data_IF_248997687790
#
_entry.id   IF_248997687790
#
_cell.length_a   1.000
_cell.length_b   1.000
_cell.length_c   1.000
_cell.angle_alpha   90.00
_cell.angle_beta   90.00
_cell.angle_gamma   90.00
#
_symmetry.space_group_name_H-M   'P 1'
#
loop_
_entity.id
_entity.type
_entity.pdbx_description
1 polymer ?
#
# COMPACT_ATOMS: atom_id res chain seq x y z
N UNK A 1 -27.48 -1.01 27.78
CA UNK A 1 -26.15 -1.78 27.14
C UNK A 1 -25.57 -0.44 26.92
N UNK A 2 -23.99 -0.16 27.66
CA UNK A 2 -23.61 0.85 27.43
C UNK A 2 -22.87 1.29 25.76
N UNK A 3 -23.35 2.06 25.14
CA UNK A 3 -22.71 2.52 23.98
C UNK A 3 -21.28 2.27 23.96
N UNK A 4 -20.32 1.56 23.00
CA UNK A 4 -18.67 0.40 23.09
C UNK A 4 -18.56 2.26 22.37
N UNK A 5 -16.86 2.34 22.91
CA UNK A 5 -16.53 3.69 22.55
C UNK A 5 -14.88 2.44 21.61
N UNK A 6 -15.14 3.24 20.28
CA UNK A 6 -13.79 2.29 19.79
C UNK A 6 -12.86 3.29 20.15
N UNK A 7 -11.89 3.41 20.01
CA UNK A 7 -10.40 4.53 20.34
C UNK A 7 -9.07 3.68 19.70
N UNK A 8 -9.50 2.27 18.96
CA UNK A 8 -7.88 1.90 18.24
C UNK A 8 -7.88 2.14 16.46
N UNK A 9 -8.14 3.05 16.26
CA UNK A 9 -7.96 3.68 14.81
C UNK A 9 -6.88 3.55 14.44
N UNK A 10 -5.66 3.06 15.19
CA UNK A 10 -4.13 2.61 14.46
C UNK A 10 -4.39 1.18 13.95
N UNK A 11 -5.27 0.69 14.04
CA UNK A 11 -4.98 -1.07 14.01
C UNK A 11 -6.23 -1.10 12.71
N UNK A 12 -7.02 -0.70 13.09
CA UNK A 12 -8.13 -0.77 11.80
C UNK A 12 -9.87 0.77 12.24
N UNK A 13 -10.45 0.76 10.91
CA UNK A 13 -11.28 1.95 10.77
C UNK A 13 -12.34 1.56 9.87
N UNK A 14 -13.25 1.66 10.49
CA UNK A 14 -14.91 1.44 10.05
C UNK A 14 -14.82 2.14 8.16
N UNK A 15 -15.41 1.45 7.72
CA UNK A 15 -14.95 2.23 5.84
C UNK A 15 -16.75 3.19 6.15
N UNK A 16 -16.57 3.87 5.66
CA UNK A 16 -17.79 5.36 5.51
C UNK A 16 -18.94 4.78 4.78
N UNK A 17 -19.62 4.76 5.09
CA UNK A 17 -20.96 4.60 4.06
C UNK A 17 -20.80 5.34 2.45
N UNK A 18 -20.32 6.48 2.66
CA UNK A 18 -20.32 6.73 0.96
C UNK A 18 -19.56 6.01 0.58
N UNK A 19 -17.93 5.67 0.81
CA UNK A 19 -17.03 4.60 0.52
C UNK A 19 -18.17 2.98 0.05
N UNK A 20 -18.27 3.04 1.23
CA UNK A 20 -19.17 1.18 0.95
C UNK A 20 -20.37 1.93 -0.03
N UNK A 21 -21.09 2.34 -0.36
CA UNK A 21 -22.12 2.79 -1.64
C UNK A 21 -21.39 2.87 -2.70
N UNK A 22 -20.61 3.36 -2.98
CA UNK A 22 -19.46 3.41 -4.20
C UNK A 22 -19.24 2.60 -4.52
N UNK A 23 -18.41 1.23 -3.48
CA UNK A 23 -18.08 0.13 -3.56
C UNK A 23 -19.01 -1.03 -3.91
N UNK A 24 -19.72 -0.91 -3.26
CA UNK A 24 -20.96 -2.44 -3.54
C UNK A 24 -21.92 -2.43 -4.70
N UNK A 25 -21.90 -1.38 -6.25
CA UNK A 25 -21.87 -1.92 -7.16
C UNK A 25 -21.12 -2.50 -8.21
N UNK A 26 -19.95 -2.80 -7.77
CA UNK A 26 -18.16 -2.95 -8.28
C UNK A 26 -18.33 -4.72 -8.05
N UNK A 27 -19.38 -5.61 -6.93
CA UNK A 27 -19.31 -6.59 -6.79
C UNK A 27 -20.24 -7.07 -7.40
N UNK A 28 -20.83 -6.82 -7.82
CA UNK A 28 -22.51 -7.52 -8.62
C UNK A 28 -23.13 -6.87 -9.39
N UNK A 29 -22.55 -5.68 -10.06
CA UNK A 29 -23.48 -5.23 -11.66
C UNK A 29 -22.11 -4.78 -12.19
N UNK A 30 -20.45 -4.00 -11.82
CA UNK A 30 -19.58 -3.88 -12.55
C UNK A 30 -18.39 -4.58 -12.42
N UNK A 31 -18.61 -5.79 -12.28
CA UNK A 31 -17.76 -6.57 -12.23
C UNK A 31 -16.49 -6.95 -13.39
N UNK A 32 -16.89 -6.43 -14.30
CA UNK A 32 -16.02 -6.79 -15.78
C UNK A 32 -14.27 -6.53 -15.41
N UNK A 33 -13.57 -7.59 -15.94
CA UNK A 33 -12.15 -7.66 -15.55
C UNK A 33 -11.39 -6.30 -16.57
N UNK A 34 -10.91 -5.14 -15.68
CA UNK A 34 -10.48 -4.14 -16.57
C UNK A 34 -9.66 -4.42 -17.40
N UNK A 35 -8.90 -5.46 -17.80
CA UNK A 35 -7.87 -6.40 -19.12
C UNK A 35 -8.80 -7.10 -20.17
N UNK A 36 -9.87 -6.68 -19.71
CA UNK A 36 -10.93 -7.19 -20.95
C UNK A 36 -10.70 -6.20 -22.24
N UNK A 37 -11.18 -6.66 -23.27
CA UNK A 37 -11.10 -5.71 -24.58
C UNK A 37 -12.93 -5.25 -24.83
N UNK A 38 -13.54 -6.35 -24.24
CA UNK A 38 -15.16 -5.46 -24.32
C UNK A 38 -15.57 -4.40 -23.76
N UNK A 39 -17.10 -4.00 -24.03
CA UNK A 39 -17.26 -2.52 -23.55
C UNK A 39 -17.39 -2.64 -21.77
N UNK A 40 -18.23 -3.81 -21.24
CA UNK A 40 -18.00 -3.76 -20.11
C UNK A 40 -17.28 -4.15 -19.47
N UNK A 41 -15.88 -4.53 -19.76
CA UNK A 41 -14.57 -4.67 -19.21
C UNK A 41 -14.15 -3.19 -19.19
N UNK A 42 -13.82 -2.65 -20.40
CA UNK A 42 -13.24 -1.36 -19.97
C UNK A 42 -13.98 -0.45 -19.82
N UNK A 43 -14.69 -0.09 -19.41
CA UNK A 43 -15.78 0.49 -18.40
C UNK A 43 -15.32 0.44 -16.81
N UNK A 44 -14.26 -0.67 -16.28
CA UNK A 44 -13.46 -0.56 -15.12
C UNK A 44 -12.28 -0.09 -15.02
N UNK A 45 -11.80 0.23 -16.25
CA UNK A 45 -10.47 0.25 -16.55
C UNK A 45 -10.17 1.34 -16.57
N UNK A 46 -11.57 2.17 -17.01
CA UNK A 46 -11.52 3.84 -17.15
C UNK A 46 -11.65 4.93 -15.70
N UNK A 47 -12.77 3.70 -14.74
CA UNK A 47 -12.65 3.86 -13.60
C UNK A 47 -11.32 3.51 -12.52
N UNK A 48 -10.82 2.67 -12.60
CA UNK A 48 -9.05 2.33 -11.87
C UNK A 48 -8.51 3.97 -12.45
N UNK A 49 -8.46 4.01 -13.80
CA UNK A 49 -7.25 5.36 -14.52
C UNK A 49 -7.89 6.30 -13.95
N UNK A 50 -9.12 6.78 -13.63
CA UNK A 50 -9.46 8.44 -12.52
C UNK A 50 -9.63 7.63 -11.31
N UNK A 51 -9.87 6.86 -10.56
CA UNK A 51 -8.99 6.98 -9.07
C UNK A 51 -7.13 6.96 -9.25
N UNK A 52 -6.94 6.76 -10.67
CA UNK A 52 -5.48 6.68 -10.27
C UNK A 52 -4.84 8.29 -10.39
N UNK A 53 -5.85 9.02 -11.13
CA UNK A 53 -5.07 9.84 -11.40
C UNK A 53 -6.03 11.09 -10.62
N UNK A 54 -6.41 10.83 -9.30
CA UNK A 54 -7.01 11.35 -8.51
C UNK A 54 -6.24 11.29 -7.04
N UNK A 55 -5.70 10.59 -7.11
CA UNK A 55 -4.20 9.85 -6.00
C UNK A 55 -3.17 10.59 -6.58
N UNK A 56 -3.06 10.51 -7.89
CA UNK A 56 -1.73 11.25 -8.31
C UNK A 56 -1.66 12.78 -7.71
N UNK A 57 -2.80 13.47 -8.31
CA UNK A 57 -2.83 14.41 -8.29
C UNK A 57 -2.91 15.00 -6.80
N UNK A 58 -3.56 14.26 -5.54
CA UNK A 58 -3.62 14.53 -4.44
C UNK A 58 -2.07 14.30 -3.78
N UNK A 59 -1.22 13.80 -4.42
CA UNK A 59 0.04 12.88 -3.63
C UNK A 59 1.20 14.16 -4.66
N UNK A 60 1.42 15.18 -5.54
CA UNK A 60 1.51 15.80 -6.64
C UNK A 60 2.29 14.70 -7.94
N UNK A 61 2.00 13.46 -7.21
CA UNK A 61 2.78 12.58 -8.39
C UNK A 61 2.19 12.50 -10.11
N UNK A 62 2.46 11.59 -10.62
CA UNK A 62 2.02 11.04 -11.96
C UNK A 62 1.09 10.11 -11.80
N UNK A 63 0.61 9.73 -13.00
CA UNK A 63 -0.96 8.68 -12.65
C UNK A 63 0.44 7.56 -12.86
N UNK A 64 1.18 7.27 -14.20
CA UNK A 64 1.87 5.92 -14.12
C UNK A 64 2.72 6.00 -12.70
N UNK A 65 2.85 6.86 -11.29
CA UNK A 65 3.91 6.32 -10.48
C UNK A 65 2.38 5.80 -9.22
N UNK A 66 1.40 5.32 -9.91
CA UNK A 66 0.30 5.03 -8.67
C UNK A 66 0.38 4.03 -8.48
N UNK A 67 0.51 2.79 -8.29
CA UNK A 67 0.25 1.27 -7.83
C UNK A 67 -0.39 1.09 -7.22
N UNK A 68 -1.97 0.10 -7.36
CA UNK A 68 -2.81 -0.24 -6.35
C UNK A 68 -2.05 -2.04 -5.81
N UNK A 69 -2.56 -2.48 -4.52
CA UNK A 69 -1.93 -3.14 -3.95
C UNK A 69 -3.00 -3.56 -3.20
N UNK A 70 -2.91 -5.13 -3.21
CA UNK A 70 -3.57 -6.06 -1.75
C UNK A 70 -3.82 -5.25 -0.37
N UNK A 71 -2.74 -4.04 -0.11
CA UNK A 71 -2.70 -4.27 1.51
C UNK A 71 -1.26 -3.42 1.55
N UNK A 72 -0.91 -2.68 2.77
CA UNK A 72 0.18 -2.43 3.21
C UNK A 72 1.64 -3.67 3.42
N UNK A 73 1.06 -4.05 3.36
CA UNK A 73 2.22 -5.41 3.62
C UNK A 73 2.83 -5.52 2.00
N UNK A 74 1.64 -5.69 1.20
CA UNK A 74 2.55 -5.88 -0.60
C UNK A 74 3.22 -4.25 -0.69
N UNK A 75 2.77 -3.22 -0.34
CA UNK A 75 3.06 -2.34 -0.80
C UNK A 75 4.65 -1.83 0.09
N UNK A 76 4.92 -1.96 1.26
CA UNK A 76 6.17 -2.13 1.92
C UNK A 76 7.08 -3.18 1.62
N UNK A 77 6.66 -4.53 1.33
CA UNK A 77 7.55 -5.29 0.69
C UNK A 77 7.84 -5.31 -0.83
N UNK A 78 7.02 -4.22 -1.83
CA UNK A 78 7.27 -4.13 -2.89
C UNK A 78 8.27 -2.82 -2.65
N UNK A 79 7.99 -1.94 -2.57
CA UNK A 79 9.33 -0.69 -1.52
C UNK A 79 10.18 -1.34 -1.63
N UNK A 80 10.32 -1.82 -0.60
CA UNK A 80 11.91 -1.81 0.10
C UNK A 80 12.90 -3.11 -0.87
N UNK A 81 11.99 -3.97 -1.23
CA UNK A 81 12.71 -4.95 -2.08
C UNK A 81 13.29 -4.51 -3.81
N UNK A 82 12.28 -3.90 -4.11
CA UNK A 82 12.46 -3.21 -5.68
C UNK A 82 13.76 -1.86 -5.71
N UNK A 83 13.90 -1.00 -4.24
CA UNK A 83 15.06 0.11 -4.08
C UNK A 83 15.84 -0.96 -3.90
N UNK A 84 15.83 -1.76 -3.05
CA UNK A 84 16.85 -2.43 -2.84
C UNK A 84 17.48 -3.44 -4.24
N UNK A 85 16.98 -3.82 -4.80
CA UNK A 85 17.37 -4.42 -6.74
C UNK A 85 18.10 -3.21 -7.40
N UNK A 86 17.07 -2.12 -7.06
CA UNK A 86 17.68 -1.22 -8.37
C UNK A 86 18.61 -0.14 -7.77
N UNK A 87 18.92 -0.15 -6.60
CA UNK A 87 20.20 0.81 -6.00
C UNK A 87 21.30 -0.12 -5.28
N UNK A 88 21.05 -1.39 -5.34
CA UNK A 88 22.56 -2.32 -4.83
C UNK A 88 23.97 -1.76 -4.94
N UNK A 89 24.00 -1.33 -6.30
CA UNK A 89 25.61 -0.76 -6.39
C UNK A 89 25.70 0.62 -5.90
N UNK A 90 24.90 1.49 -5.21
CA UNK A 90 25.14 2.73 -4.78
C UNK A 90 25.45 2.67 -3.30
N UNK A 91 24.59 1.42 -2.71
CA UNK A 91 24.83 1.52 -1.47
C UNK A 91 23.75 -0.41 -0.96
N UNK A 92 24.37 -0.32 0.21
CA UNK A 92 23.53 -1.73 1.16
C UNK A 92 22.99 -1.53 2.43
N UNK A 93 23.34 -0.09 2.95
CA UNK A 93 22.71 0.31 4.09
C UNK A 93 20.99 0.90 4.12
N UNK A 94 20.27 0.23 5.43
CA UNK A 94 18.96 0.49 5.41
C UNK A 94 18.67 1.16 6.59
N UNK A 95 18.35 2.00 6.75
CA UNK A 95 17.10 2.85 8.57
C UNK A 95 16.22 2.49 8.36
N UNK A 96 16.01 2.16 9.70
CA UNK A 96 14.28 1.65 10.10
C UNK A 96 14.28 2.38 11.37
N UNK A 97 13.17 2.20 11.76
CA UNK A 97 13.04 2.08 13.25
C UNK A 97 12.27 0.36 13.47
N UNK A 98 12.65 0.79 14.84
CA UNK A 98 12.28 -0.97 16.10
C UNK A 98 11.12 -1.13 16.38
N UNK A 99 10.18 0.12 16.00
CA UNK A 99 8.50 0.16 16.38
C UNK A 99 7.78 0.17 14.70
N UNK A 100 7.91 -0.30 13.70
CA UNK A 100 7.76 -0.29 12.66
C UNK A 100 6.72 -1.81 12.72
N UNK A 101 6.14 -2.10 11.64
CA UNK A 101 5.00 -2.44 11.28
C UNK A 101 5.64 -3.90 10.73
N UNK A 102 5.16 -5.32 11.38
CA UNK A 102 5.94 -6.58 10.72
C UNK A 102 6.25 -6.81 9.65
N UNK A 103 5.65 -6.32 8.55
CA UNK A 103 5.76 -6.14 7.24
C UNK A 103 7.21 -5.24 6.78
N UNK A 104 7.34 -4.33 7.52
CA UNK A 104 8.84 -3.80 7.46
C UNK A 104 9.58 -4.44 8.02
N UNK A 105 9.49 -4.95 9.82
CA UNK A 105 10.58 -5.40 10.12
C UNK A 105 10.80 -6.85 9.68
N UNK A 106 10.22 -7.77 9.48
CA UNK A 106 10.65 -9.04 8.69
C UNK A 106 11.04 -8.97 7.03
N UNK A 107 10.67 -8.32 6.11
CA UNK A 107 11.21 -7.64 5.46
C UNK A 107 13.10 -7.41 5.10
N UNK A 108 13.10 -6.63 6.60
CA UNK A 108 14.78 -5.99 6.78
C UNK A 108 15.14 -7.12 7.06
N UNK A 109 14.73 -7.94 8.07
CA UNK A 109 15.44 -9.31 8.83
C UNK A 109 15.70 -10.15 7.31
N UNK A 110 15.10 -10.47 6.37
CA UNK A 110 15.13 -10.89 5.01
C UNK A 110 16.34 -10.11 4.19
N UNK A 111 16.13 -8.81 4.05
CA UNK A 111 17.58 -8.14 3.06
C UNK A 111 19.00 -8.28 4.21
N UNK A 112 18.99 -8.92 5.58
CA UNK A 112 20.11 -8.89 6.32
C UNK A 112 20.84 -10.24 5.91
N UNK A 113 20.10 -10.97 5.91
CA UNK A 113 20.39 -12.68 5.39
C UNK A 113 20.97 -12.38 3.79
N UNK A 114 20.64 -11.61 2.80
CA UNK A 114 21.08 -11.28 1.10
C UNK A 114 22.35 -9.96 1.39
N UNK A 115 22.78 -9.72 3.17
CA UNK A 115 23.77 -9.46 3.37
C UNK A 115 23.91 -7.60 3.08
N UNK A 116 22.92 -7.00 3.53
CA UNK A 116 22.60 -5.74 3.34
C UNK A 116 23.05 -5.36 5.11
N UNK A 117 23.33 -4.67 5.34
CA UNK A 117 23.58 -4.05 6.90
C UNK A 117 21.66 -3.07 6.90
N UNK A 118 21.92 -3.27 8.49
CA UNK A 118 20.88 -2.84 9.14
C UNK A 118 20.72 -2.01 10.36
N UNK A 119 20.29 -0.65 10.31
CA UNK A 119 20.41 0.31 11.66
C UNK A 119 18.56 0.59 11.77
N UNK A 120 18.34 0.02 12.81
CA UNK A 120 16.94 0.15 13.99
C UNK A 120 16.67 1.17 14.74
N UNK A 121 16.71 1.95 14.58
CA UNK A 121 16.66 3.31 15.14
C UNK A 121 15.39 2.97 16.21
N UNK A 122 15.69 3.51 17.79
CA UNK A 122 14.83 3.54 19.12
C UNK A 122 14.31 4.60 19.00
N UNK A 123 13.16 4.82 19.71
CA UNK A 123 12.68 6.06 19.93
C UNK A 123 13.12 6.37 21.28
N UNK A 124 13.34 6.01 22.18
CA UNK A 124 14.25 6.21 23.58
C UNK A 124 15.79 5.97 23.90
N UNK A 125 16.60 5.75 22.57
CA UNK A 125 17.76 5.98 22.47
C UNK A 125 18.60 6.58 20.87
N UNK A 126 18.15 8.03 21.13
CA UNK A 126 18.66 8.88 20.56
C UNK A 126 19.59 9.38 20.15
#
# INVERSE_FOLDING_TARGET
MGKMIYMDHAATTAVRPEVLDAMLPYFTEKYGNPSGVYTFASKNKDVINVARDIIADSLGAKPEEIYFTGGGSESDNWALKSVVEAFQDKGKHIITTSIEHHAILHTCRYLEKLGFDMTYLSLIHI
#
